data_IF_290336654574
#
_entry.id   IF_290336654574
#
_cell.length_a   1.000
_cell.length_b   1.000
_cell.length_c   1.000
_cell.angle_alpha   90.00
_cell.angle_beta   90.00
_cell.angle_gamma   90.00
#
_symmetry.space_group_name_H-M   'P 1'
#
loop_
_entity.id
_entity.type
_entity.pdbx_description
1 polymer ?
#
# COMPACT_ATOMS: atom_id res chain seq x y z
N UNK A 1 0.39 -10.55 5.35
CA UNK A 1 1.38 -10.63 3.93
C UNK A 1 -0.05 -10.77 3.02
N UNK A 2 -0.61 -11.64 3.07
CA UNK A 2 -1.49 -11.58 1.93
C UNK A 2 -2.47 -9.96 1.84
N UNK A 3 -2.49 -9.14 3.33
CA UNK A 3 -3.17 -7.91 2.52
C UNK A 3 -2.16 -6.13 2.20
N UNK A 4 -0.82 -6.48 2.46
CA UNK A 4 0.08 -6.06 1.41
C UNK A 4 -0.01 -6.32 0.17
N UNK A 5 -0.21 -7.59 -0.29
CA UNK A 5 -0.14 -7.83 -1.71
C UNK A 5 -1.34 -7.18 -2.36
N UNK A 6 -2.96 -7.46 -1.53
CA UNK A 6 -3.93 -7.08 -1.61
C UNK A 6 -4.00 -5.75 -1.83
N UNK A 7 -3.56 -4.84 -1.16
CA UNK A 7 -3.04 -3.60 -1.45
C UNK A 7 -2.68 -2.88 -2.31
N UNK A 8 -1.33 -3.33 -2.57
CA UNK A 8 -0.63 -3.58 -3.52
C UNK A 8 -1.31 -3.00 -5.39
N UNK A 9 -2.20 -4.64 -4.96
CA UNK A 9 -2.92 -4.72 -6.18
C UNK A 9 -3.61 -3.49 -6.36
N UNK A 10 -4.41 -3.50 -5.39
CA UNK A 10 -5.29 -1.90 -5.27
C UNK A 10 -4.89 -0.75 -5.46
N UNK A 11 -3.62 -0.38 -5.17
CA UNK A 11 -3.19 0.78 -6.01
C UNK A 11 -2.91 0.67 -7.34
N UNK A 12 -2.55 -0.40 -7.82
CA UNK A 12 -2.57 -0.54 -9.23
C UNK A 12 -4.08 -0.28 -9.92
N UNK A 13 -4.44 -1.00 -9.55
CA UNK A 13 -6.04 -0.90 -10.07
C UNK A 13 -6.58 0.29 -9.89
N UNK A 14 -6.39 1.27 -8.81
CA UNK A 14 -7.53 2.59 -8.38
C UNK A 14 -6.35 3.86 -8.31
N UNK A 15 -4.93 3.39 -8.51
CA UNK A 15 -4.25 4.93 -8.68
C UNK A 15 -3.43 5.10 -9.93
N UNK A 16 -3.17 3.79 -10.27
CA UNK A 16 -2.01 3.27 -11.86
C UNK A 16 -0.46 3.04 -11.16
N UNK A 17 -0.39 2.60 -9.65
CA UNK A 17 0.72 2.59 -9.24
C UNK A 17 1.10 1.66 -9.04
N UNK A 18 2.09 0.41 -9.79
CA UNK A 18 2.81 -1.10 -9.79
C UNK A 18 3.50 -0.47 -8.30
N UNK A 19 2.90 -1.03 -7.07
CA UNK A 19 3.83 -0.88 -5.96
C UNK A 19 4.11 -2.75 -5.87
N UNK A 20 5.34 -2.40 -5.06
CA UNK A 20 6.08 -3.85 -4.17
C UNK A 20 4.95 -3.94 -2.83
N UNK A 21 5.41 -5.18 -2.49
CA UNK A 21 4.39 -5.76 -1.28
C UNK A 21 4.88 -4.78 -0.09
N UNK A 22 5.93 -3.86 -0.23
CA UNK A 22 6.50 -2.91 1.24
C UNK A 22 5.56 -1.82 0.89
N UNK A 23 5.30 -1.65 -0.25
CA UNK A 23 4.56 -0.48 -0.80
C UNK A 23 2.85 -0.63 -0.04
N UNK A 24 2.34 -1.95 -0.74
CA UNK A 24 0.94 -1.89 -0.68
C UNK A 24 0.74 -2.29 0.91
N UNK A 25 1.88 -2.55 2.41
CA UNK A 25 1.82 -2.61 3.73
C UNK A 25 1.91 -1.30 4.02
N UNK A 26 2.20 0.16 2.90
CA UNK A 26 1.95 1.42 3.82
C UNK A 26 0.65 1.90 3.87
N UNK A 27 -0.04 1.35 2.47
CA UNK A 27 -1.57 1.09 2.28
C UNK A 27 -2.21 0.85 3.33
N UNK A 28 -2.04 -0.50 3.96
CA UNK A 28 -2.42 -1.04 4.73
C UNK A 28 -2.64 -0.68 6.27
N UNK A 29 -1.35 -0.19 6.16
CA UNK A 29 -0.69 0.75 7.54
C UNK A 29 -1.53 1.71 7.97
N UNK A 30 -1.53 2.66 7.19
CA UNK A 30 -2.55 3.76 6.86
C UNK A 30 -3.85 3.90 6.83
N UNK A 31 -4.78 2.74 6.17
CA UNK A 31 -6.24 2.45 6.95
C UNK A 31 -6.62 2.32 7.77
N UNK A 32 -5.23 1.07 8.63
CA UNK A 32 -5.54 0.70 10.22
C UNK A 32 -5.34 2.11 11.43
N UNK A 33 -4.44 2.81 10.62
CA UNK A 33 -4.21 4.16 11.86
C UNK A 33 -4.73 4.99 11.74
N UNK A 34 -5.91 5.07 10.45
CA UNK A 34 -7.02 6.19 10.22
C UNK A 34 -8.01 5.78 10.43
N UNK A 35 -8.51 4.25 10.98
CA UNK A 35 -9.88 3.65 11.29
C UNK A 35 -9.13 3.69 13.21
N UNK A 36 -8.04 3.68 13.22
CA UNK A 36 -8.01 3.76 14.94
C UNK A 36 -7.98 5.61 15.22
N UNK A 37 -8.20 6.49 14.45
CA UNK A 37 -8.09 8.06 14.72
C UNK A 37 -6.88 8.24 15.46
N UNK A 38 -5.53 7.65 14.55
CA UNK A 38 -4.32 8.04 14.68
C UNK A 38 -4.05 8.74 13.81
N UNK A 39 -4.24 8.99 12.46
CA UNK A 39 -4.15 10.01 11.46
C UNK A 39 -5.54 10.64 11.22
N UNK A 40 -5.44 11.72 11.57
CA UNK A 40 -6.73 13.09 11.51
C UNK A 40 -7.32 12.55 10.12
N UNK A 41 -8.72 13.50 9.64
CA UNK A 41 -8.99 13.77 8.40
C UNK A 41 -8.66 14.57 7.27
N UNK A 42 -8.33 15.43 8.14
CA UNK A 42 -7.23 16.41 7.56
C UNK A 42 -5.34 16.28 7.12
N UNK A 43 -5.35 15.41 8.00
CA UNK A 43 -3.89 15.04 7.51
C UNK A 43 -3.09 14.64 6.33
N UNK A 44 -2.15 15.11 5.59
CA UNK A 44 -2.05 14.80 4.56
C UNK A 44 -0.93 13.73 4.62
N UNK A 45 -0.94 12.26 3.97
CA UNK A 45 -0.08 11.20 4.21
C UNK A 45 0.86 10.59 3.17
N UNK A 46 2.06 10.56 3.12
CA UNK A 46 2.92 10.27 1.98
C UNK A 46 3.11 8.57 2.12
N UNK A 47 2.48 8.29 1.28
CA UNK A 47 3.14 6.11 1.23
C UNK A 47 4.33 6.21 0.25
N UNK A 48 4.84 5.76 1.11
CA UNK A 48 6.42 5.78 0.63
C UNK A 48 6.71 3.80 -0.10
N UNK A 49 6.50 4.18 -1.31
CA UNK A 49 6.80 3.00 -1.91
C UNK A 49 8.47 2.90 -2.63
N UNK A 50 8.98 1.88 -2.05
CA UNK A 50 10.38 2.02 -1.90
C UNK A 50 10.82 1.19 -3.43
N UNK A 51 10.09 0.05 -3.78
CA UNK A 51 10.00 -0.34 -5.04
C UNK A 51 8.96 -0.22 -6.50
N UNK A 52 9.46 -1.01 -6.94
CA UNK A 52 8.42 -1.31 -8.39
C UNK A 52 7.77 -2.68 -7.84
N UNK A 53 6.56 -3.41 -8.15
CA UNK A 53 6.17 -4.51 -8.36
C UNK A 53 7.01 -5.50 -9.55
N UNK A 54 7.84 -5.10 -10.41
CA UNK A 54 8.31 -5.98 -11.17
C UNK A 54 9.59 -6.41 -10.26
N UNK A 55 10.12 -6.37 -9.36
CA UNK A 55 10.87 -6.81 -8.67
C UNK A 55 10.86 -8.01 -7.84
N UNK A 56 9.22 -8.12 -7.67
CA UNK A 56 9.11 -8.87 -6.78
C UNK A 56 7.63 -9.89 -7.31
N UNK A 57 8.24 -10.18 -8.36
CA UNK A 57 6.35 -11.09 -9.35
C UNK A 57 6.28 -12.10 -8.73
N UNK A 58 7.32 -12.75 -8.08
CA UNK A 58 6.92 -14.53 -7.22
C UNK A 58 5.41 -13.74 -6.01
N UNK A 59 5.93 -13.02 -5.58
CA UNK A 59 5.01 -12.46 -4.58
C UNK A 59 3.03 -12.20 -4.95
N UNK A 60 3.02 -11.91 -6.04
CA UNK A 60 2.20 -12.17 -6.86
C UNK A 60 1.56 -12.79 -7.77
N UNK A 61 1.54 -13.92 -7.58
CA UNK A 61 1.48 -15.78 -7.73
C UNK A 61 0.95 -15.74 -7.18
#
# INVERSE_FOLDING_TARGET
DEEMIACALEMEAKAGVSACPEGGATLAAARKLAASGWIQPEETVVLFNTAAKEKYKEAFE
#
